data_IF_219469597514
#
_entry.id   IF_219469597514
#
_cell.length_a   1.000
_cell.length_b   1.000
_cell.length_c   1.000
_cell.angle_alpha   90.00
_cell.angle_beta   90.00
_cell.angle_gamma   90.00
#
_symmetry.space_group_name_H-M   'P 1'
#
loop_
_entity.id
_entity.type
_entity.pdbx_description
1 polymer ?
#
# COMPACT_ATOMS: atom_id res chain seq x y z
N UNK A 1 14.60 -10.61 -22.22
CA UNK A 1 14.13 -10.63 -20.97
C UNK A 1 13.79 -9.00 -20.34
N UNK A 2 12.50 -9.33 -20.05
CA UNK A 2 11.49 -8.05 -19.71
C UNK A 2 11.33 -8.19 -18.36
N UNK A 3 10.64 -7.34 -17.41
CA UNK A 3 10.14 -7.33 -16.25
C UNK A 3 8.44 -6.74 -16.58
N UNK A 4 8.01 -7.78 -15.52
CA UNK A 4 6.64 -8.09 -16.25
C UNK A 4 4.88 -6.42 -15.14
N UNK A 5 6.52 -6.19 -14.01
CA UNK A 5 5.68 -5.01 -12.83
C UNK A 5 6.58 -4.64 -12.85
N UNK A 6 6.00 -3.48 -11.92
CA UNK A 6 7.01 -2.18 -12.13
C UNK A 6 6.40 -2.49 -10.15
N UNK A 7 8.07 -2.10 -9.21
CA UNK A 7 7.88 -2.58 -7.99
C UNK A 7 8.25 -1.07 -7.19
N UNK A 8 8.19 -0.64 -6.09
CA UNK A 8 8.51 0.26 -5.08
C UNK A 8 8.72 0.53 -3.50
N UNK A 9 9.39 0.84 -2.53
CA UNK A 9 9.01 0.80 -1.49
C UNK A 9 9.25 2.35 -1.11
N UNK A 10 8.01 3.02 -1.12
CA UNK A 10 8.19 4.76 -0.75
C UNK A 10 8.49 5.07 0.72
N UNK A 11 8.22 4.00 1.63
CA UNK A 11 8.23 4.53 2.92
C UNK A 11 9.87 4.09 3.39
N UNK A 12 10.25 3.53 2.46
CA UNK A 12 12.00 3.62 3.03
C UNK A 12 12.42 4.78 2.29
N UNK A 13 11.99 5.38 1.37
CA UNK A 13 12.63 6.70 1.00
C UNK A 13 13.42 7.37 2.04
N UNK A 14 14.11 8.59 1.74
CA UNK A 14 14.80 9.14 2.88
C UNK A 14 13.93 10.10 3.35
N UNK A 15 12.61 10.68 2.76
CA UNK A 15 11.74 11.51 3.30
C UNK A 15 10.37 11.49 2.40
N UNK A 16 9.44 11.90 3.24
CA UNK A 16 8.09 11.63 2.50
C UNK A 16 7.79 12.42 1.20
N UNK A 17 8.74 13.18 0.85
CA UNK A 17 8.56 13.86 -0.82
C UNK A 17 9.31 12.88 -1.62
N UNK A 18 9.99 12.54 -1.12
CA UNK A 18 11.18 11.63 -2.07
C UNK A 18 10.49 10.10 -2.24
N UNK A 19 9.74 9.61 -1.14
CA UNK A 19 8.69 8.55 -1.17
C UNK A 19 7.69 8.84 -2.33
N UNK A 20 6.63 10.17 -2.27
CA UNK A 20 5.86 10.30 -2.91
C UNK A 20 6.54 10.87 -4.71
N UNK A 21 7.17 11.08 -4.59
CA UNK A 21 7.92 11.12 -5.97
C UNK A 21 8.53 9.76 -6.79
N UNK A 22 9.12 8.91 -5.86
CA UNK A 22 9.23 7.65 -6.35
C UNK A 22 7.97 7.08 -6.77
N UNK A 23 6.75 7.02 -6.01
CA UNK A 23 5.29 6.16 -6.58
C UNK A 23 5.29 6.99 -7.79
N UNK A 24 5.12 8.31 -8.12
CA UNK A 24 4.79 8.94 -9.01
C UNK A 24 5.06 8.42 -10.30
N UNK A 25 6.98 8.36 -10.36
CA UNK A 25 7.83 8.18 -11.33
C UNK A 25 8.19 6.80 -11.79
N UNK A 26 7.34 6.14 -10.97
CA UNK A 26 7.04 4.22 -11.05
C UNK A 26 5.73 4.43 -11.72
N UNK A 27 4.71 4.85 -10.95
CA UNK A 27 3.74 4.43 -12.05
C UNK A 27 3.76 5.16 -13.53
N UNK A 28 4.40 6.34 -13.67
CA UNK A 28 4.34 6.73 -14.66
C UNK A 28 5.07 5.67 -15.92
N UNK A 29 6.41 5.38 -15.42
CA UNK A 29 7.22 4.31 -15.57
C UNK A 29 5.86 2.67 -16.24
N UNK A 30 5.13 2.58 -15.68
CA UNK A 30 4.10 1.21 -15.64
C UNK A 30 3.14 1.83 -16.69
N UNK A 31 2.84 2.89 -16.65
CA UNK A 31 1.72 3.37 -17.87
C UNK A 31 2.40 3.89 -18.98
N UNK A 32 3.59 4.32 -18.95
CA UNK A 32 4.08 4.70 -20.61
C UNK A 32 4.40 2.71 -20.86
N UNK A 33 4.66 1.63 -20.10
CA UNK A 33 4.98 0.64 -20.70
C UNK A 33 3.86 -0.37 -20.78
N UNK A 34 2.92 0.02 -20.46
CA UNK A 34 1.67 -0.92 -20.08
C UNK A 34 1.68 -1.83 -19.16
N UNK A 35 2.48 -1.89 -17.87
CA UNK A 35 3.12 -2.86 -17.23
C UNK A 35 1.80 -2.37 -15.58
N UNK A 36 1.89 -3.93 -15.05
CA UNK A 36 1.35 -3.58 -13.95
C UNK A 36 2.51 -2.98 -12.59
N UNK A 37 1.85 -2.64 -11.67
CA UNK A 37 2.33 -1.98 -10.25
C UNK A 37 2.06 -2.87 -9.21
N UNK A 38 3.02 -3.36 -8.64
CA UNK A 38 2.94 -3.90 -7.19
C UNK A 38 4.15 -3.36 -6.19
N UNK A 39 3.61 -2.40 -5.18
CA UNK A 39 4.41 -1.35 -4.54
C UNK A 39 4.56 -1.95 -3.07
N UNK A 40 5.85 -2.31 -2.12
CA UNK A 40 6.04 -2.44 -0.74
C UNK A 40 5.54 -1.12 -0.02
N UNK A 41 4.26 -0.82 0.29
CA UNK A 41 3.01 0.57 -0.02
C UNK A 41 3.54 0.77 1.94
N UNK A 42 4.04 1.09 2.52
CA UNK A 42 3.57 1.78 3.65
C UNK A 42 3.79 0.57 4.79
N UNK A 43 5.03 -0.77 4.70
CA UNK A 43 5.39 -1.74 5.66
C UNK A 43 5.51 -0.75 6.99
N UNK A 44 5.04 -0.49 7.63
CA UNK A 44 5.83 0.49 8.94
C UNK A 44 4.74 0.41 9.74
N UNK A 45 4.72 0.77 10.73
CA UNK A 45 4.26 1.18 12.29
C UNK A 45 3.85 2.61 11.88
N UNK A 46 4.18 3.62 11.46
CA UNK A 46 4.00 4.81 11.74
C UNK A 46 2.66 5.45 10.87
N UNK A 47 1.99 5.65 11.75
CA UNK A 47 0.45 6.51 11.02
C UNK A 47 0.71 7.69 10.04
N UNK A 48 1.47 7.87 10.43
CA UNK A 48 1.98 8.49 9.13
C UNK A 48 2.23 8.58 7.65
N UNK A 49 3.01 6.93 7.29
CA UNK A 49 3.31 6.46 6.34
C UNK A 49 1.96 6.32 5.80
N UNK A 50 1.86 7.28 3.83
CA UNK A 50 0.50 7.74 3.70
C UNK A 50 0.66 7.15 2.49
N UNK A 51 1.78 6.81 1.73
CA UNK A 51 2.41 6.35 0.22
C UNK A 51 0.80 5.71 -0.51
N UNK A 52 -0.04 4.76 0.13
CA UNK A 52 -0.87 4.77 -0.52
C UNK A 52 -2.05 5.45 -1.02
N UNK A 53 -2.27 6.67 -0.48
CA UNK A 53 -3.25 7.86 -0.81
C UNK A 53 -2.01 8.57 -1.83
N UNK A 54 -1.36 8.54 -2.03
CA UNK A 54 -0.08 9.21 -3.66
C UNK A 54 -0.38 7.96 -4.61
N UNK A 55 -0.10 6.54 -4.07
CA UNK A 55 -0.35 5.38 -5.18
C UNK A 55 -1.68 5.42 -5.82
N UNK A 56 -2.83 5.42 -4.86
CA UNK A 56 -4.03 5.74 -5.65
C UNK A 56 -4.76 6.89 -6.77
N UNK A 57 -4.42 8.06 -5.77
CA UNK A 57 -4.11 9.24 -6.77
C UNK A 57 -3.38 8.73 -8.25
N UNK A 58 -2.15 8.44 -7.79
CA UNK A 58 -1.12 8.38 -9.90
C UNK A 58 -2.25 7.55 -10.28
N UNK A 59 -2.80 6.21 -9.53
CA UNK A 59 -3.79 4.92 -9.94
C UNK A 59 -4.39 5.81 -10.90
N UNK A 60 -5.55 6.73 -10.82
CA UNK A 60 -6.48 7.50 -11.10
C UNK A 60 -5.89 8.40 -12.27
N UNK A 61 -4.53 9.38 -12.19
CA UNK A 61 -4.19 10.46 -12.81
C UNK A 61 -3.83 9.09 -14.21
N UNK A 62 -3.02 8.29 -14.13
CA UNK A 62 -2.71 7.38 -15.23
C UNK A 62 -3.22 6.72 -15.62
N UNK A 63 -4.33 6.41 -15.50
CA UNK A 63 -5.37 5.06 -15.85
C UNK A 63 -4.90 3.91 -15.85
N UNK A 64 -4.25 4.06 -14.36
CA UNK A 64 -4.21 2.28 -14.18
C UNK A 64 -4.97 1.65 -13.64
N UNK A 65 -6.23 1.92 -13.27
CA UNK A 65 -7.05 1.27 -12.76
C UNK A 65 -7.19 -0.06 -12.65
N UNK A 66 -7.27 -1.17 -11.89
CA UNK A 66 -6.91 -2.90 -11.71
C UNK A 66 -5.93 -2.90 -11.69
N UNK A 67 -4.81 -2.48 -12.65
CA UNK A 67 -3.11 -2.86 -12.39
C UNK A 67 -2.64 -2.75 -11.82
N UNK A 68 -2.55 -2.37 -10.00
CA UNK A 68 -2.25 -1.62 -9.17
C UNK A 68 -2.39 -2.66 -7.82
N UNK A 69 -1.15 -2.75 -7.31
CA UNK A 69 -1.63 -3.39 -5.51
C UNK A 69 -0.88 -2.60 -4.62
N UNK A 70 -1.04 -2.37 -3.73
CA UNK A 70 -0.19 -2.09 -2.41
C UNK A 70 -0.34 -3.10 -1.92
N UNK A 71 1.43 -3.68 -1.18
CA UNK A 71 0.98 -4.91 -0.38
C UNK A 71 1.65 -4.62 0.59
N UNK A 72 1.69 -5.16 1.56
CA UNK A 72 1.40 -4.78 3.01
C UNK A 72 0.34 -3.88 3.55
N UNK A 73 0.59 -2.46 3.10
CA UNK A 73 -0.23 -1.53 4.22
C UNK A 73 -0.33 -2.01 5.80
N UNK A 74 0.88 -2.02 6.29
CA UNK A 74 0.47 -1.91 7.90
C UNK A 74 0.17 -1.01 8.20
N UNK A 75 1.05 0.07 7.65
CA UNK A 75 0.78 1.38 8.61
C UNK A 75 -1.01 1.75 9.03
N UNK A 76 -1.63 1.10 7.89
CA UNK A 76 -3.06 1.43 7.98
C UNK A 76 -4.04 1.15 9.23
N UNK A 77 -3.21 0.19 9.47
CA UNK A 77 -3.48 -0.61 11.25
C UNK A 77 -3.40 0.55 12.42
N UNK A 78 -2.63 1.40 11.85
CA UNK A 78 -2.19 2.23 13.21
C UNK A 78 -2.74 3.97 12.67
N UNK A 79 -3.19 3.84 11.51
CA UNK A 79 -3.75 5.40 10.92
C UNK A 79 -5.03 5.86 11.69
N UNK A 80 -5.01 7.19 12.01
CA UNK A 80 -6.73 7.53 12.53
C UNK A 80 -7.24 7.10 11.63
N UNK A 81 -8.65 6.97 12.95
CA UNK A 81 -9.86 6.18 12.01
C UNK A 81 -10.74 7.38 11.07
N UNK A 82 -10.34 8.50 11.04
CA UNK A 82 -11.39 9.39 9.67
C UNK A 82 -10.48 9.35 8.73
N UNK A 83 -8.89 9.34 8.55
CA UNK A 83 -8.06 9.19 7.70
C UNK A 83 -8.07 7.68 7.11
N UNK A 84 -8.69 6.92 7.82
CA UNK A 84 -8.73 5.73 6.87
C UNK A 84 -10.02 5.47 6.28
N UNK A 85 -10.81 5.60 7.27
CA UNK A 85 -12.41 6.38 6.43
C UNK A 85 -12.54 6.72 5.27
N UNK A 86 -11.57 7.84 4.91
CA UNK A 86 -11.54 8.60 3.64
C UNK A 86 -10.95 7.82 2.73
N UNK A 87 -9.64 7.42 3.06
CA UNK A 87 -8.92 6.35 2.15
C UNK A 87 -9.32 4.93 1.32
N UNK A 88 -10.08 4.41 2.13
CA UNK A 88 -10.92 3.36 1.76
C UNK A 88 -11.80 3.43 0.41
N UNK A 89 -13.18 4.03 0.78
CA UNK A 89 -13.41 4.91 -0.63
C UNK A 89 -12.37 5.23 -2.00
N UNK A 90 -11.19 5.94 -1.58
CA UNK A 90 -10.50 6.15 -2.50
C UNK A 90 -9.71 4.67 -3.11
N UNK A 91 -9.21 4.31 -2.22
CA UNK A 91 -9.13 2.74 -3.03
C UNK A 91 -9.95 2.04 -3.69
N UNK A 92 -11.35 1.91 -3.61
CA UNK A 92 -12.69 1.36 -4.17
C UNK A 92 -12.58 2.04 -5.58
N UNK A 93 -12.70 3.35 -5.66
CA UNK A 93 -12.78 4.51 -7.22
C UNK A 93 -11.61 4.30 -7.96
N UNK A 94 -10.85 3.96 -7.03
CA UNK A 94 -9.29 3.77 -8.12
C UNK A 94 -9.10 2.53 -8.25
N UNK A 95 -9.43 1.58 -7.81
CA UNK A 95 -8.93 0.05 -8.15
C UNK A 95 -8.12 -0.32 -7.64
N UNK A 96 -7.09 0.03 -6.73
CA UNK A 96 -5.80 -0.46 -6.13
C UNK A 96 -6.30 -2.07 -5.56
N UNK A 97 -5.77 -2.85 -5.50
CA UNK A 97 -5.78 -4.01 -4.64
C UNK A 97 -4.70 -3.66 -3.73
N UNK A 98 -5.73 -4.28 -2.38
CA UNK A 98 -4.82 -4.60 -1.44
C UNK A 98 -3.63 -6.16 -0.59
N UNK A 99 -2.51 -6.55 -0.45
CA UNK A 99 -1.94 -7.81 -0.25
C UNK A 99 -1.61 -7.72 0.90
N UNK A 100 -1.88 -7.92 1.62
CA UNK A 100 -1.67 -8.24 3.45
C UNK A 100 -0.16 -9.63 3.03
N UNK A 101 0.27 -9.71 4.39
CA UNK A 101 1.25 -10.30 4.60
C UNK A 101 0.95 -10.87 5.68
N UNK A 102 -0.22 -12.11 6.42
CA UNK A 102 0.01 -12.23 7.59
C UNK A 102 0.75 -12.56 8.72
N UNK A 103 1.46 -13.48 8.26
CA UNK A 103 2.58 -14.58 8.57
C UNK A 103 4.03 -13.47 8.77
N UNK A 104 4.43 -12.52 8.24
CA UNK A 104 5.20 -11.78 8.15
C UNK A 104 5.05 -10.53 9.20
N UNK A 105 3.84 -9.85 8.52
CA UNK A 105 3.16 -8.84 9.45
C UNK A 105 3.35 -8.73 10.84
N UNK A 106 2.74 -10.17 11.10
CA UNK A 106 2.78 -10.36 12.57
C UNK A 106 3.74 -10.72 13.42
N UNK A 107 5.15 -11.05 12.80
CA UNK A 107 6.39 -11.06 12.72
C UNK A 107 7.14 -9.78 12.63
N UNK A 108 7.10 -8.95 12.09
CA UNK A 108 7.97 -7.36 11.85
C UNK A 108 7.10 -6.42 12.26
N UNK A 109 6.33 -6.41 12.27
CA UNK A 109 5.25 -5.11 13.03
C UNK A 109 5.32 -5.28 14.99
N UNK A 110 5.01 -3.96 15.51
CA UNK A 110 4.54 -3.69 16.93
C UNK A 110 6.04 -4.02 17.36
N UNK A 111 7.22 -3.92 16.56
CA UNK A 111 8.83 -4.29 17.57
C UNK A 111 9.29 -3.11 18.02
N UNK A 112 8.81 -2.23 17.21
CA UNK A 112 9.02 -0.70 18.43
C UNK A 112 7.91 -0.59 19.62
N UNK A 113 7.06 -1.59 19.77
CA UNK A 113 5.65 -1.31 21.24
C UNK A 113 6.43 -2.16 22.00
N UNK A 114 6.14 -1.49 23.33
CA UNK A 114 6.65 -2.50 24.50
C UNK A 114 5.03 -3.01 24.68
N UNK A 115 4.37 -2.72 25.67
CA UNK A 115 2.86 -3.35 26.01
C UNK A 115 1.74 -1.83 26.46
N UNK A 116 0.53 -2.14 25.70
CA UNK A 116 0.32 -3.16 24.35
C UNK A 116 0.62 -3.16 23.41
N UNK A 117 0.83 -4.56 22.38
CA UNK A 117 1.39 -5.05 21.27
C UNK A 117 0.90 -4.59 20.50
N UNK A 118 0.86 -3.97 19.33
CA UNK A 118 -0.20 -3.99 18.48
C UNK A 118 0.09 -5.11 17.40
N UNK A 119 -0.55 -5.68 16.82
CA UNK A 119 -0.69 -6.51 15.69
C UNK A 119 0.00 -5.96 14.43
N UNK A 120 -0.08 -5.02 13.88
CA UNK A 120 0.46 -4.79 12.28
C UNK A 120 -0.37 -4.95 11.01
N UNK A 121 -1.40 -5.33 10.90
CA UNK A 121 -1.90 -6.05 9.72
C UNK A 121 -2.79 -4.88 9.48
N UNK A 122 -2.90 -4.54 7.95
CA UNK A 122 -3.66 -3.71 7.68
C UNK A 122 -5.05 -4.20 8.03
N UNK A 123 -6.18 -3.14 7.56
CA UNK A 123 -7.66 -3.63 8.09
C UNK A 123 -8.03 -4.14 6.85
N UNK A 124 -7.85 -5.15 6.42
CA UNK A 124 -8.39 -6.58 5.88
C UNK A 124 -9.53 -6.88 5.64
N UNK A 125 -10.44 -6.44 7.21
CA UNK A 125 -12.24 -6.94 6.80
C UNK A 125 -13.05 -5.18 6.23
N UNK A 126 -12.54 -4.46 6.37
CA UNK A 126 -12.84 -3.41 6.37
C UNK A 126 -12.62 -3.09 4.96
N UNK A 127 -11.56 -2.97 4.59
CA UNK A 127 -11.57 -3.07 2.74
C UNK A 127 -11.78 -4.06 1.92
N UNK A 128 -12.04 -5.34 2.47
CA UNK A 128 -12.93 -6.44 2.20
C UNK A 128 -14.79 -6.01 1.95
N UNK A 129 -15.29 -5.38 3.36
CA UNK A 129 -16.39 -5.23 3.45
C UNK A 129 -16.42 -3.81 2.87
N UNK A 130 -15.95 -3.31 1.95
CA UNK A 130 -16.02 -2.02 1.43
C UNK A 130 -15.66 -2.06 -0.24
N UNK A 131 -14.89 -3.20 -0.57
CA UNK A 131 -15.21 -4.27 -1.66
C UNK A 131 -14.00 -3.78 -2.98
N UNK A 132 -12.51 -3.92 -1.80
CA UNK A 132 -11.32 -3.71 -2.29
C UNK A 132 -10.92 -4.81 -2.65
N UNK A 133 -10.38 -5.40 -3.86
CA UNK A 133 -9.92 -6.83 -3.87
C UNK A 133 -8.64 -6.95 -2.89
N UNK A 134 -8.58 -8.28 -2.39
CA UNK A 134 -7.76 -8.00 -0.73
C UNK A 134 -7.05 -9.46 -1.31
N UNK A 135 -5.86 -9.45 -2.00
CA UNK A 135 -5.08 -10.99 -1.68
C UNK A 135 -4.39 -11.28 -0.56
N UNK A 136 -4.02 -11.96 0.15
CA UNK A 136 -3.49 -12.94 1.14
C UNK A 136 -1.77 -13.20 0.20
N UNK A 137 -0.51 -12.45 0.44
CA UNK A 137 0.28 -13.40 0.13
C UNK A 137 1.16 -14.25 1.54
N UNK A 138 1.93 -14.80 0.76
CA UNK A 138 2.89 -15.49 1.23
C UNK A 138 4.38 -15.39 0.79
N UNK A 139 5.35 -15.22 1.52
CA UNK A 139 6.76 -15.41 1.13
C UNK A 139 7.07 -16.50 1.73
N UNK A 140 7.97 -17.35 0.69
CA UNK A 140 8.08 -18.93 0.35
C UNK A 140 9.41 -18.59 1.05
#
# INVERSE_FOLDING_TARGET
MGVDVVGGIPHFERTMTEGAKSVRLLCEIAAERGLMVDMHCDESDDPQSRHIETLAYETQRLGLNGRVAGSHLSSMHSMDNYYASKLIPLMVETGVHAVPNPLINIMLQGRHDTYPKRRGLTRVRELRDAGVTVGLGRIA
#
